data_IF_952229310658
#
_entry.id   IF_952229310658
#
_cell.length_a   1.000
_cell.length_b   1.000
_cell.length_c   1.000
_cell.angle_alpha   90.00
_cell.angle_beta   90.00
_cell.angle_gamma   90.00
#
_symmetry.space_group_name_H-M   'P 1'
#
loop_
_entity.id
_entity.type
_entity.pdbx_description
1 polymer ?
#
# COMPACT_ATOMS: atom_id res chain seq x y z
N UNK A 1 13.65 29.45 43.47
CA UNK A 1 14.30 30.00 42.07
C UNK A 1 14.95 28.57 41.09
N UNK A 2 16.41 28.41 41.77
CA UNK A 2 17.25 27.85 40.58
C UNK A 2 16.17 26.56 39.90
N UNK A 3 14.89 25.59 40.33
CA UNK A 3 14.67 24.62 40.09
C UNK A 3 13.89 24.84 39.15
N UNK A 4 13.62 26.29 38.54
CA UNK A 4 12.59 26.55 37.42
C UNK A 4 13.48 26.41 35.73
N UNK A 5 14.96 27.14 36.23
CA UNK A 5 15.57 27.12 35.05
C UNK A 5 15.59 25.69 34.51
N UNK A 6 16.16 25.56 35.99
CA UNK A 6 16.31 23.30 35.30
C UNK A 6 15.40 22.51 34.87
N UNK A 7 14.23 22.75 34.92
CA UNK A 7 12.97 22.10 34.39
C UNK A 7 12.99 22.56 33.02
N UNK A 8 13.27 24.17 32.71
CA UNK A 8 12.98 24.66 31.30
C UNK A 8 14.35 24.42 30.48
N UNK A 9 15.31 24.11 31.24
CA UNK A 9 16.58 23.32 30.64
C UNK A 9 16.64 22.28 29.81
N UNK A 10 15.77 21.23 30.71
CA UNK A 10 16.42 20.22 30.29
C UNK A 10 14.43 19.74 29.49
N UNK A 11 13.69 20.47 28.91
CA UNK A 11 12.18 20.78 28.70
C UNK A 11 12.97 21.07 27.27
N UNK A 12 13.52 22.07 27.04
CA UNK A 12 14.49 22.76 25.63
C UNK A 12 15.42 21.90 25.18
N UNK A 13 16.11 21.06 25.92
CA UNK A 13 16.73 20.20 25.14
C UNK A 13 15.97 18.64 24.81
N UNK A 14 14.96 18.13 25.64
CA UNK A 14 14.38 17.31 24.88
C UNK A 14 13.73 17.83 23.26
N UNK A 15 13.26 18.81 23.73
CA UNK A 15 12.56 19.27 22.42
C UNK A 15 13.70 19.69 21.19
N UNK A 16 15.17 20.19 21.40
CA UNK A 16 15.96 20.17 20.68
C UNK A 16 16.16 18.88 19.86
N UNK A 17 16.56 17.95 20.53
CA UNK A 17 16.40 16.74 20.06
C UNK A 17 15.29 15.88 19.19
N UNK A 18 13.91 15.92 19.74
CA UNK A 18 13.11 15.93 19.18
C UNK A 18 12.86 16.32 17.42
N UNK A 19 13.50 17.56 17.46
CA UNK A 19 13.61 18.34 16.26
C UNK A 19 14.64 18.11 15.45
N UNK A 20 15.59 17.25 16.02
CA UNK A 20 16.74 16.95 14.99
C UNK A 20 16.44 15.51 15.07
N UNK A 21 15.94 14.87 15.39
CA UNK A 21 15.83 13.46 15.28
C UNK A 21 14.71 13.20 14.57
N UNK A 22 13.84 13.97 14.50
CA UNK A 22 12.68 13.91 13.56
C UNK A 22 12.75 13.29 12.37
N UNK A 23 12.01 11.61 11.75
CA UNK A 23 12.65 11.24 10.81
C UNK A 23 12.15 11.73 9.67
N UNK A 24 12.51 11.97 7.99
CA UNK A 24 12.79 12.28 7.39
C UNK A 24 11.46 11.28 6.53
N UNK A 25 11.00 11.87 5.08
CA UNK A 25 10.15 10.93 4.26
C UNK A 25 10.90 9.39 3.85
N UNK A 26 12.03 8.96 3.33
CA UNK A 26 12.85 8.18 3.10
C UNK A 26 12.30 6.99 3.92
N UNK A 27 12.16 7.97 5.33
CA UNK A 27 12.59 6.82 6.54
C UNK A 27 11.14 6.14 6.80
N UNK A 28 9.70 6.93 6.40
CA UNK A 28 8.67 6.51 6.22
C UNK A 28 8.14 6.03 5.14
N UNK A 29 8.73 5.94 4.21
CA UNK A 29 8.89 4.77 2.91
C UNK A 29 9.49 3.63 3.05
N UNK A 30 10.46 3.85 3.85
CA UNK A 30 11.17 2.28 3.97
C UNK A 30 10.55 1.76 5.38
N UNK A 31 9.61 1.96 6.45
CA UNK A 31 9.09 1.38 6.75
C UNK A 31 7.87 0.78 6.45
N UNK A 32 6.91 1.83 5.80
CA UNK A 32 6.10 1.33 5.09
C UNK A 32 6.18 0.35 4.26
N UNK A 33 7.35 0.27 3.12
CA UNK A 33 8.30 -0.99 2.75
C UNK A 33 8.27 -1.91 3.33
N UNK A 34 8.96 -2.06 4.29
CA UNK A 34 9.31 -3.46 5.14
C UNK A 34 8.13 -4.08 5.76
N UNK A 35 6.86 -3.33 6.33
CA UNK A 35 5.73 -3.86 6.62
C UNK A 35 4.95 -4.34 5.71
N UNK A 36 4.35 -3.72 4.30
CA UNK A 36 4.18 -4.27 2.94
C UNK A 36 5.42 -5.39 2.67
N UNK A 37 6.49 -5.88 2.62
CA UNK A 37 7.53 -6.71 2.41
C UNK A 37 6.57 -7.80 2.85
N UNK A 38 6.83 -7.71 4.45
CA UNK A 38 6.89 -8.30 5.64
C UNK A 38 5.78 -9.31 5.38
N UNK A 39 4.82 -8.50 5.49
CA UNK A 39 2.74 -8.70 5.10
C UNK A 39 2.95 -9.80 3.52
N UNK A 40 3.41 -9.71 2.37
CA UNK A 40 3.51 -10.37 1.33
C UNK A 40 4.19 -11.72 1.61
N UNK A 41 5.76 -11.69 2.09
CA UNK A 41 6.38 -12.46 2.14
C UNK A 41 5.69 -13.29 3.39
N UNK A 42 5.31 -12.93 4.14
CA UNK A 42 4.29 -13.86 4.93
C UNK A 42 3.34 -14.95 4.50
N UNK A 43 2.43 -14.42 3.66
CA UNK A 43 1.08 -15.01 2.79
C UNK A 43 1.79 -15.80 1.90
N UNK A 44 3.03 -15.65 1.16
CA UNK A 44 3.43 -16.37 -0.09
C UNK A 44 4.20 -17.16 0.59
N UNK A 45 5.00 -17.47 1.73
CA UNK A 45 5.24 -18.71 2.71
C UNK A 45 4.42 -19.22 3.27
N UNK A 46 3.06 -19.09 3.86
CA UNK A 46 1.84 -19.81 3.70
C UNK A 46 1.43 -20.67 2.36
N UNK A 47 1.45 -19.71 1.48
CA UNK A 47 0.95 -20.26 0.24
C UNK A 47 1.73 -21.46 -0.45
N UNK A 48 3.12 -21.35 -0.55
CA UNK A 48 4.01 -22.58 -0.72
C UNK A 48 4.25 -23.72 0.03
N UNK A 49 4.32 -23.32 1.54
CA UNK A 49 4.32 -24.53 2.33
C UNK A 49 3.00 -25.61 2.28
N UNK A 50 1.97 -24.99 1.76
CA UNK A 50 1.32 -26.29 1.12
C UNK A 50 1.29 -26.23 -0.17
N UNK A 51 2.05 -25.90 -1.20
CA UNK A 51 1.97 -26.43 -2.32
C UNK A 51 3.97 -26.74 -2.34
N UNK A 52 3.99 -28.38 -2.34
CA UNK A 52 5.23 -29.35 -2.43
C UNK A 52 5.71 -29.66 -3.79
N UNK A 53 6.46 -28.83 -4.27
CA UNK A 53 7.81 -29.56 -5.12
C UNK A 53 9.02 -28.25 -5.39
N UNK A 54 10.22 -28.47 -5.30
CA UNK A 54 11.19 -28.36 -4.58
C UNK A 54 12.70 -27.33 -5.46
N UNK A 55 12.58 -27.43 -6.41
CA UNK A 55 13.34 -26.96 -7.02
C UNK A 55 13.62 -25.96 -8.34
N UNK A 56 12.44 -25.92 -8.99
CA UNK A 56 12.12 -24.91 -10.19
C UNK A 56 11.27 -23.69 -9.43
N UNK A 57 10.43 -23.46 -8.31
CA UNK A 57 9.87 -22.90 -7.36
C UNK A 57 11.17 -22.03 -6.70
N UNK A 58 12.61 -22.15 -6.46
CA UNK A 58 13.33 -21.30 -6.05
C UNK A 58 13.80 -19.95 -7.08
N UNK A 59 13.97 -20.51 -8.70
CA UNK A 59 14.55 -19.59 -9.23
C UNK A 59 13.25 -18.76 -10.16
N UNK A 60 11.81 -18.86 -10.34
CA UNK A 60 10.84 -18.42 -10.23
C UNK A 60 10.31 -17.80 -9.20
N UNK A 61 10.85 -18.41 -7.58
CA UNK A 61 10.17 -16.87 -6.60
C UNK A 61 11.69 -16.00 -6.04
N UNK A 62 12.90 -16.32 -6.80
CA UNK A 62 13.93 -15.57 -6.55
C UNK A 62 13.56 -14.22 -7.44
N UNK A 63 13.23 -14.28 -8.79
CA UNK A 63 12.86 -13.18 -10.00
C UNK A 63 11.47 -12.52 -9.58
N UNK A 64 10.42 -13.74 -9.13
CA UNK A 64 9.25 -12.89 -8.59
C UNK A 64 9.34 -12.01 -7.32
N UNK A 65 10.50 -12.17 -6.52
CA UNK A 65 10.22 -11.59 -5.21
C UNK A 65 11.28 -10.08 -5.77
N UNK A 66 12.19 -10.17 -6.41
CA UNK A 66 13.22 -8.93 -7.82
C UNK A 66 12.08 -8.40 -7.79
N UNK A 67 10.93 -8.52 -8.83
CA UNK A 67 10.18 -8.03 -9.70
C UNK A 67 8.89 -7.62 -8.94
N UNK A 68 8.62 -8.12 -7.63
CA UNK A 68 7.70 -7.43 -6.80
C UNK A 68 8.15 -6.77 -6.33
N UNK A 69 9.31 -6.55 -5.55
CA UNK A 69 10.23 -5.51 -4.56
C UNK A 69 10.15 -4.32 -5.43
N UNK A 70 10.08 -4.30 -7.10
CA UNK A 70 10.80 -3.08 -7.60
C UNK A 70 9.13 -2.14 -7.95
N UNK A 71 7.85 -3.09 -8.17
CA UNK A 71 6.80 -2.86 -8.30
C UNK A 71 6.24 -2.20 -7.30
N UNK A 72 6.28 -3.09 -5.58
CA UNK A 72 6.37 -2.22 -4.42
C UNK A 72 6.81 -1.23 -4.09
N UNK A 73 8.25 -0.84 -4.41
CA UNK A 73 8.98 0.05 -4.76
C UNK A 73 8.55 1.73 -5.11
N UNK A 74 7.80 1.60 -6.49
CA UNK A 74 7.32 2.72 -7.22
C UNK A 74 6.10 3.16 -6.55
N UNK A 75 5.39 1.97 -5.93
CA UNK A 75 3.73 1.64 -5.50
C UNK A 75 4.27 3.06 -4.45
N UNK A 76 4.96 2.64 -3.44
CA UNK A 76 5.39 3.17 -2.28
C UNK A 76 5.97 4.74 -2.78
N UNK A 77 6.68 4.50 -3.24
CA UNK A 77 7.30 5.93 -3.89
C UNK A 77 6.09 7.15 -4.34
N UNK A 78 4.60 6.41 -5.00
CA UNK A 78 4.35 7.12 -5.36
C UNK A 78 2.88 7.87 -4.08
N UNK A 79 2.33 6.41 -3.57
CA UNK A 79 1.32 6.86 -2.29
C UNK A 79 1.72 6.95 -1.26
N UNK A 80 2.57 7.34 -0.60
CA UNK A 80 3.20 7.36 0.47
C UNK A 80 3.85 8.82 0.76
N UNK A 81 3.66 9.75 1.59
CA UNK A 81 3.78 11.16 1.97
C UNK A 81 4.45 11.01 3.29
N UNK A 82 4.82 12.16 3.86
CA UNK A 82 4.96 12.38 5.14
C UNK A 82 4.79 13.81 5.15
N UNK A 83 4.39 14.33 6.34
CA UNK A 83 3.94 15.97 6.93
C UNK A 83 5.04 15.83 7.89
N UNK A 84 5.69 16.83 8.25
CA UNK A 84 6.73 17.37 9.27
C UNK A 84 6.04 18.68 9.80
N UNK A 85 6.05 17.94 11.45
CA UNK A 85 5.35 19.07 12.42
C UNK A 85 6.74 19.41 13.30
N UNK A 86 7.88 19.50 12.71
CA UNK A 86 8.84 20.15 13.27
C UNK A 86 9.51 18.96 14.81
N UNK A 87 8.66 18.42 15.71
CA UNK A 87 9.08 17.39 16.73
C UNK A 87 8.82 16.38 16.56
N UNK A 88 7.88 15.88 15.63
CA UNK A 88 6.99 14.91 14.81
C UNK A 88 6.72 14.91 13.54
N UNK A 89 6.30 13.93 12.69
CA UNK A 89 5.49 13.83 11.37
C UNK A 89 4.76 12.86 11.68
N UNK A 90 4.33 12.77 10.50
CA UNK A 90 2.66 11.96 10.12
C UNK A 90 3.17 11.24 8.90
N UNK A 91 2.75 9.65 9.04
CA UNK A 91 2.79 8.87 7.71
C UNK A 91 1.33 9.07 6.76
N UNK A 92 1.45 9.14 5.97
CA UNK A 92 0.27 9.63 5.00
C UNK A 92 0.22 8.85 3.61
N UNK A 93 -1.06 8.02 3.39
CA UNK A 93 -1.20 7.29 2.12
C UNK A 93 -2.06 7.73 1.21
N UNK A 94 -1.85 8.06 -0.09
CA UNK A 94 -3.08 8.53 -0.87
C UNK A 94 -3.24 7.10 -1.64
N UNK A 95 -4.22 7.05 -2.07
CA UNK A 95 -5.19 6.22 -2.26
C UNK A 95 -6.45 6.45 -3.13
N UNK A 96 -6.87 6.45 -4.65
CA UNK A 96 -8.34 6.69 -5.61
C UNK A 96 -8.83 8.24 -4.69
N UNK A 97 -7.47 9.50 -4.40
CA UNK A 97 -7.53 10.36 -4.18
C UNK A 97 -7.84 10.99 -2.84
N UNK A 98 -8.23 9.65 -2.01
CA UNK A 98 -8.17 10.02 -0.57
C UNK A 98 -6.60 9.48 0.42
N UNK A 99 -6.50 10.64 1.39
CA UNK A 99 -5.60 10.64 1.88
C UNK A 99 -5.90 10.13 3.35
N UNK A 100 -5.11 9.31 3.49
CA UNK A 100 -5.57 8.61 5.23
C UNK A 100 -3.91 8.75 6.03
N UNK A 101 -4.26 9.14 7.42
CA UNK A 101 -2.80 8.58 8.07
C UNK A 101 -2.86 7.76 8.90
N UNK A 102 -1.67 6.90 8.31
CA UNK A 102 -1.11 5.53 8.88
C UNK A 102 -0.11 5.42 9.55
N UNK A 103 0.70 6.38 10.01
CA UNK A 103 1.47 6.34 11.17
C UNK A 103 1.81 7.44 11.42
N UNK A 104 2.80 7.70 12.37
CA UNK A 104 3.54 9.06 13.05
C UNK A 104 4.90 8.49 13.62
N UNK A 105 6.07 9.57 13.08
CA UNK A 105 7.40 9.44 13.21
C UNK A 105 7.95 10.53 14.25
N UNK A 106 8.57 10.30 14.95
CA UNK A 106 9.04 10.57 16.43
C UNK A 106 10.46 10.05 16.80
N UNK A 107 11.78 10.99 17.10
CA UNK A 107 12.64 10.32 17.80
C UNK A 107 13.54 9.47 17.21
N UNK A 108 13.52 10.06 15.66
CA UNK A 108 13.81 8.92 14.53
C UNK A 108 13.23 7.56 14.17
N UNK A 109 12.39 7.39 14.65
CA UNK A 109 11.41 6.30 14.68
C UNK A 109 10.06 6.08 14.06
N UNK A 110 9.33 5.52 13.18
CA UNK A 110 8.49 5.66 12.43
C UNK A 110 7.38 4.52 13.27
N UNK A 111 6.23 4.59 13.19
CA UNK A 111 5.28 3.50 14.29
C UNK A 111 4.03 3.52 13.10
N UNK A 112 3.58 2.48 12.73
CA UNK A 112 2.50 2.49 11.76
C UNK A 112 1.39 1.36 12.04
N UNK A 113 0.05 1.92 12.06
CA UNK A 113 -0.58 1.47 12.33
C UNK A 113 -1.15 0.03 11.50
N UNK A 114 -1.85 -0.83 12.10
CA UNK A 114 -2.07 -2.18 11.60
C UNK A 114 -2.98 -1.37 10.47
N UNK A 115 -3.82 -0.91 10.34
CA UNK A 115 -4.66 -0.04 9.42
C UNK A 115 -4.05 -0.08 8.17
N UNK A 116 -2.81 -0.30 7.89
CA UNK A 116 -1.98 0.06 6.60
C UNK A 116 -2.90 -1.17 6.19
N UNK A 117 -3.00 -2.77 6.72
CA UNK A 117 -3.31 -3.86 6.07
C UNK A 117 -4.67 -3.74 5.30
N UNK A 118 -5.55 -3.49 6.40
CA UNK A 118 -6.83 -3.30 5.65
C UNK A 118 -7.11 -2.38 4.63
N UNK A 119 -6.23 -1.17 4.67
CA UNK A 119 -6.34 -0.73 3.67
C UNK A 119 -5.87 -1.21 1.79
N UNK A 120 -4.96 -1.86 2.21
CA UNK A 120 -4.39 -2.70 0.57
C UNK A 120 -4.90 -3.68 0.76
N UNK A 121 -5.86 -4.31 1.66
CA UNK A 121 -6.72 -5.33 1.27
C UNK A 121 -8.37 -4.68 0.47
N UNK A 122 -8.76 -4.16 1.28
CA UNK A 122 -9.75 -3.50 0.81
C UNK A 122 -9.47 -2.70 -0.36
N UNK A 123 -8.70 -2.09 -0.94
CA UNK A 123 -8.39 -1.78 -2.38
C UNK A 123 -8.31 -2.82 -3.21
N UNK A 124 -7.83 -3.84 -3.26
CA UNK A 124 -7.75 -5.19 -3.71
C UNK A 124 -8.79 -5.67 -4.16
N UNK A 125 -9.77 -5.74 -2.91
CA UNK A 125 -11.36 -6.28 -3.23
C UNK A 125 -11.67 -5.31 -4.28
N UNK A 126 -12.07 -4.48 -3.83
CA UNK A 126 -12.75 -3.00 -4.87
C UNK A 126 -12.31 -3.77 -6.04
N UNK A 127 -11.24 -3.13 -6.85
CA UNK A 127 -10.41 -3.11 -7.87
C UNK A 127 -10.75 -4.54 -8.30
N UNK A 128 -10.89 -5.67 -8.24
CA UNK A 128 -11.63 -6.70 -8.31
C UNK A 128 -13.29 -6.44 -8.78
N UNK A 129 -13.77 -6.05 -7.82
CA UNK A 129 -15.33 -6.06 -7.88
C UNK A 129 -15.40 -4.76 -9.76
N UNK A 130 -14.65 -3.96 -9.51
CA UNK A 130 -14.87 -2.93 -10.40
C UNK A 130 -14.59 -3.88 -11.85
N UNK A 131 -13.49 -4.54 -12.00
CA UNK A 131 -13.07 -5.31 -13.34
C UNK A 131 -13.92 -6.00 -13.38
N UNK A 132 -14.82 -6.89 -12.35
CA UNK A 132 -15.90 -8.08 -12.47
C UNK A 132 -16.96 -7.54 -13.35
N UNK A 133 -17.42 -5.94 -12.90
CA UNK A 133 -18.61 -5.14 -13.30
C UNK A 133 -18.54 -4.84 -14.54
N UNK A 134 -17.14 -4.23 -14.84
CA UNK A 134 -16.66 -3.82 -16.05
C UNK A 134 -16.75 -5.44 -17.37
N UNK A 135 -16.22 -6.36 -17.30
CA UNK A 135 -16.65 -7.58 -18.07
C UNK A 135 -18.41 -7.82 -18.20
N UNK A 136 -19.19 -7.64 -16.95
CA UNK A 136 -20.00 -8.47 -16.72
C UNK A 136 -21.26 -7.11 -17.59
N UNK A 137 -20.92 -5.96 -18.13
CA UNK A 137 -21.17 -4.92 -18.82
C UNK A 137 -20.70 -5.33 -20.61
N UNK A 138 -19.00 -5.14 -20.50
CA UNK A 138 -18.73 -5.56 -21.67
C UNK A 138 -19.74 -7.16 -22.09
N UNK A 139 -20.40 -8.07 -21.37
CA UNK A 139 -20.85 -9.39 -21.94
C UNK A 139 -22.03 -9.15 -22.52
N UNK A 140 -22.63 -8.21 -21.36
CA UNK A 140 -24.00 -7.61 -21.94
C UNK A 140 -23.92 -6.77 -23.29
N UNK A 141 -23.21 -6.80 -23.04
CA UNK A 141 -23.12 -5.62 -24.64
C UNK A 141 -23.21 -6.69 -26.18
N UNK A 142 -22.21 -7.49 -25.88
CA UNK A 142 -21.44 -8.48 -26.39
C UNK A 142 -22.98 -9.18 -27.22
N UNK A 143 -23.66 -9.81 -25.89
CA UNK A 143 -24.61 -10.54 -26.17
C UNK A 143 -25.91 -9.80 -26.83
N UNK A 144 -26.12 -8.60 -26.35
CA UNK A 144 -27.17 -7.40 -26.97
C UNK A 144 -26.77 -7.29 -28.79
N UNK A 145 -25.92 -7.14 -28.97
CA UNK A 145 -25.00 -6.88 -30.40
C UNK A 145 -25.45 -8.24 -31.08
N UNK A 146 -24.92 -8.86 -30.55
CA UNK A 146 -25.56 -10.56 -31.45
C UNK A 146 -27.07 -10.89 -31.48
N UNK A 147 -27.70 -10.36 -30.62
CA UNK A 147 -29.12 -10.84 -30.77
C UNK A 147 -29.70 -10.41 -31.99
N UNK A 148 -29.48 -8.34 -31.22
CA UNK A 148 -30.10 -7.80 -32.33
C UNK A 148 -29.49 -8.21 -34.16
N UNK A 149 -28.14 -8.53 -33.96
CA UNK A 149 -27.94 -9.38 -35.28
C UNK A 149 -28.36 -10.35 -36.11
N UNK A 150 -28.71 -11.02 -35.24
CA UNK A 150 -29.01 -12.41 -35.81
C UNK A 150 -31.43 -12.28 -36.19
N UNK A 151 -31.67 -10.96 -35.25
CA UNK A 151 -32.98 -10.76 -35.74
C UNK A 151 -32.80 -9.76 -37.32
N UNK A 152 -31.97 -9.40 -36.96
CA UNK A 152 -31.85 -8.47 -38.45
C UNK A 152 -31.50 -9.37 -40.08
N UNK A 153 -30.69 -10.34 -39.91
CA UNK A 153 -30.80 -11.54 -40.52
C UNK A 153 -31.62 -12.30 -40.66
N UNK A 154 -32.54 -12.78 -39.50
CA UNK A 154 -33.45 -12.46 -39.65
C UNK A 154 -34.61 -12.54 -41.02
N UNK A 155 -35.31 -10.90 -40.64
CA UNK A 155 -35.95 -10.11 -41.21
C UNK A 155 -35.73 -9.92 -42.63
N UNK A 156 -33.98 -10.22 -43.13
CA UNK A 156 -33.54 -10.06 -44.46
C UNK A 156 -33.65 -11.50 -45.11
N UNK A 157 -34.14 -12.67 -44.63
CA UNK A 157 -34.22 -13.86 -45.15
C UNK A 157 -36.07 -14.60 -45.58
N UNK A 158 -36.45 -13.31 -45.05
CA UNK A 158 -38.40 -13.04 -45.58
C UNK A 158 -38.72 -12.41 -46.45
#
# INVERSE_FOLDING_TARGET
MKKGYLTFGIAAFIILIAVISNPNEDKHKSAVKSKVLAFNMANAVSDIANSTDNNYNNVGRSIGTALGGVIVEQLINSIVSSDNYLVFSTTKVTWEGETKIIGFGAFGNVFLSDKLEETFEKNREEKIKKEEEEKRQQDSLHKAMVDEYKEYIKDKKN
#
